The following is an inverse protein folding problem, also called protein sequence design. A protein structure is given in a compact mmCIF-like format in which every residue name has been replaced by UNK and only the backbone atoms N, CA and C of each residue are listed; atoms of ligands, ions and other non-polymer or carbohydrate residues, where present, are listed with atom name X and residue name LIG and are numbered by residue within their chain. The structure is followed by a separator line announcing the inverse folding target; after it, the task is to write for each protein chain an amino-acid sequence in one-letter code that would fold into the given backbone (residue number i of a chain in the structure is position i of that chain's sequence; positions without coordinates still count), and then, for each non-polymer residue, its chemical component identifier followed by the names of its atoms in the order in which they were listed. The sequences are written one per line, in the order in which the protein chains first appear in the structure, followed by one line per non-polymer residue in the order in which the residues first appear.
data_IF_714281825512
#
_entry.id   IF_714281825512
#
_cell.length_a   1.000
_cell.length_b   1.000
_cell.length_c   1.000
_cell.angle_alpha   90.00
_cell.angle_beta   90.00
_cell.angle_gamma   90.00
#
_symmetry.space_group_name_H-M   'P 1'
#
loop_
_entity.id
_entity.type
_entity.pdbx_description
1 polymer ?
2 non-polymer ?
3 non-polymer ?
4 water ?
#
# COMPACT_ATOMS: atom_id res chain seq x y z
N UNK A 65 -2.88 3.37 -28.53
CA UNK A 65 -4.21 4.03 -28.81
C UNK A 65 -5.37 3.24 -28.22
N UNK A 66 -6.25 3.92 -27.49
CA UNK A 66 -7.45 3.29 -26.95
C UNK A 66 -8.45 2.99 -28.05
N UNK A 67 -9.22 1.90 -27.92
CA UNK A 67 -10.33 1.65 -28.84
C UNK A 67 -11.49 2.61 -28.55
N UNK A 68 -12.44 2.68 -29.48
CA UNK A 68 -13.72 3.33 -29.24
C UNK A 68 -14.33 2.76 -27.98
N UNK A 69 -14.81 3.63 -27.09
CA UNK A 69 -15.49 3.23 -25.87
C UNK A 69 -16.71 4.12 -25.67
N UNK A 70 -17.80 3.52 -25.20
CA UNK A 70 -19.01 4.25 -24.88
C UNK A 70 -19.16 4.33 -23.37
N UNK A 71 -19.12 5.54 -22.83
CA UNK A 71 -19.28 5.76 -21.38
C UNK A 71 -19.84 7.16 -21.13
N UNK A 72 -20.36 7.41 -19.92
CA UNK A 72 -20.92 8.74 -19.63
C UNK A 72 -19.88 9.86 -19.76
N UNK A 73 -20.29 10.97 -20.36
CA UNK A 73 -19.42 12.13 -20.51
C UNK A 73 -19.08 12.69 -19.13
N UNK A 74 -17.78 12.97 -18.88
CA UNK A 74 -17.43 13.65 -17.64
C UNK A 74 -17.94 15.09 -17.67
N UNK A 75 -18.62 15.49 -16.60
CA UNK A 75 -19.27 16.79 -16.55
C UNK A 75 -18.41 17.76 -15.75
N UNK A 76 -17.88 18.74 -16.46
CA UNK A 76 -16.94 19.73 -15.94
C UNK A 76 -17.52 20.52 -14.76
N UNK A 77 -18.81 20.85 -14.84
CA UNK A 77 -19.47 21.68 -13.83
C UNK A 77 -20.24 20.86 -12.80
N UNK A 78 -19.94 19.56 -12.72
CA UNK A 78 -20.43 18.68 -11.67
C UNK A 78 -19.22 18.02 -11.01
N UNK A 79 -18.98 18.29 -9.72
CA UNK A 79 -17.87 17.60 -9.03
C UNK A 79 -18.16 16.10 -8.89
N UNK A 80 -17.09 15.29 -8.88
CA UNK A 80 -17.24 13.83 -8.73
C UNK A 80 -17.59 13.46 -7.28
N UNK A 81 -16.98 14.14 -6.33
CA UNK A 81 -17.35 14.03 -4.92
C UNK A 81 -17.42 15.44 -4.36
N UNK A 82 -18.46 15.70 -3.57
CA UNK A 82 -18.61 16.99 -2.87
C UNK A 82 -18.27 16.91 -1.38
N UNK A 83 -18.00 15.70 -0.90
CA UNK A 83 -17.82 15.44 0.53
C UNK A 83 -16.36 15.21 0.93
N UNK A 84 -15.47 15.03 -0.06
CA UNK A 84 -14.08 14.70 0.20
C UNK A 84 -13.13 15.41 -0.77
N UNK A 85 -11.89 15.55 -0.33
CA UNK A 85 -10.79 16.03 -1.16
C UNK A 85 -10.38 14.93 -2.13
N UNK A 86 -10.40 15.21 -3.42
CA UNK A 86 -10.06 14.21 -4.45
C UNK A 86 -8.74 14.47 -5.17
N UNK A 87 -8.05 15.54 -4.81
CA UNK A 87 -6.71 15.83 -5.34
C UNK A 87 -5.91 16.52 -4.25
N UNK A 88 -4.64 16.16 -4.13
CA UNK A 88 -3.78 16.77 -3.12
C UNK A 88 -3.32 18.14 -3.63
N UNK A 89 -2.74 18.98 -2.74
CA UNK A 89 -2.21 20.27 -3.20
C UNK A 89 -0.99 20.20 -4.14
N UNK A 90 -0.39 19.03 -4.28
CA UNK A 90 0.66 18.79 -5.29
C UNK A 90 0.09 18.05 -6.53
N UNK A 91 -1.24 18.07 -6.67
CA UNK A 91 -1.94 17.57 -7.85
C UNK A 91 -1.81 16.05 -8.03
N UNK A 92 -1.77 15.31 -6.93
CA UNK A 92 -1.88 13.86 -6.95
C UNK A 92 -3.35 13.51 -6.71
N UNK A 93 -3.95 12.65 -7.53
CA UNK A 93 -5.30 12.18 -7.22
C UNK A 93 -5.37 11.44 -5.88
N UNK A 94 -6.48 11.66 -5.17
CA UNK A 94 -6.82 10.89 -3.99
C UNK A 94 -7.96 9.96 -4.42
N UNK A 95 -7.70 8.66 -4.35
CA UNK A 95 -8.57 7.68 -4.99
C UNK A 95 -9.72 7.26 -4.07
N UNK A 96 -10.92 7.70 -4.45
CA UNK A 96 -12.19 7.35 -3.83
C UNK A 96 -13.12 6.78 -4.89
N UNK A 97 -14.08 5.98 -4.46
CA UNK A 97 -15.13 5.54 -5.37
C UNK A 97 -15.87 6.78 -5.90
N UNK A 98 -16.11 6.77 -7.21
CA UNK A 98 -16.72 7.91 -7.90
C UNK A 98 -15.73 8.81 -8.62
N UNK A 99 -14.43 8.65 -8.39
CA UNK A 99 -13.41 9.47 -9.05
C UNK A 99 -12.86 8.86 -10.33
N UNK A 100 -13.08 7.56 -10.55
CA UNK A 100 -12.46 6.88 -11.69
C UNK A 100 -13.44 6.01 -12.45
N UNK A 101 -13.19 5.91 -13.75
CA UNK A 101 -13.87 4.96 -14.62
C UNK A 101 -12.89 3.80 -14.82
N UNK A 102 -13.19 2.69 -14.16
CA UNK A 102 -12.30 1.53 -14.20
C UNK A 102 -12.16 0.93 -15.60
N UNK A 103 -13.16 1.11 -16.47
CA UNK A 103 -13.05 0.58 -17.82
C UNK A 103 -11.96 1.28 -18.62
N UNK A 104 -11.88 2.60 -18.48
CA UNK A 104 -10.82 3.36 -19.16
C UNK A 104 -9.45 2.95 -18.60
N UNK A 105 -9.33 2.90 -17.28
CA UNK A 105 -8.06 2.54 -16.65
C UNK A 105 -7.63 1.13 -16.99
N UNK A 106 -8.57 0.17 -16.95
CA UNK A 106 -8.22 -1.20 -17.33
C UNK A 106 -7.68 -1.28 -18.75
N UNK A 107 -8.30 -0.55 -19.68
CA UNK A 107 -7.80 -0.47 -21.06
C UNK A 107 -6.36 0.04 -21.11
N UNK A 108 -6.14 1.17 -20.44
CA UNK A 108 -4.81 1.79 -20.45
C UNK A 108 -3.74 0.83 -19.93
N UNK A 109 -4.02 0.15 -18.83
CA UNK A 109 -3.02 -0.74 -18.22
C UNK A 109 -2.90 -2.09 -18.91
N UNK A 110 -4.00 -2.63 -19.47
CA UNK A 110 -3.91 -3.89 -20.22
C UNK A 110 -3.12 -3.70 -21.50
N UNK A 111 -3.29 -2.55 -22.17
CA UNK A 111 -2.53 -2.27 -23.38
C UNK A 111 -1.02 -2.16 -23.15
N UNK A 112 -0.60 -1.90 -21.91
CA UNK A 112 0.80 -1.96 -21.52
C UNK A 112 1.27 -3.33 -21.00
N UNK A 113 0.36 -4.32 -20.98
CA UNK A 113 0.62 -5.64 -20.40
C UNK A 113 1.24 -5.56 -18.99
N UNK A 114 0.61 -4.76 -18.14
CA UNK A 114 1.10 -4.47 -16.80
C UNK A 114 1.12 -5.71 -15.91
N UNK A 115 2.22 -5.88 -15.19
CA UNK A 115 2.34 -6.91 -14.18
C UNK A 115 2.50 -6.25 -12.82
N UNK A 116 1.70 -6.72 -11.86
CA UNK A 116 1.70 -6.16 -10.51
C UNK A 116 2.21 -7.22 -9.54
N UNK A 117 3.23 -6.85 -8.77
CA UNK A 117 3.70 -7.69 -7.67
C UNK A 117 3.01 -7.29 -6.37
N UNK A 118 2.66 -8.29 -5.56
CA UNK A 118 2.04 -8.06 -4.26
C UNK A 118 2.90 -8.76 -3.23
N UNK A 119 3.51 -8.00 -2.33
CA UNK A 119 4.36 -8.56 -1.28
C UNK A 119 3.63 -8.63 0.03
N UNK A 120 3.84 -9.73 0.74
CA UNK A 120 3.25 -9.93 2.05
C UNK A 120 4.20 -10.76 2.90
N UNK A 121 4.31 -10.38 4.18
CA UNK A 121 5.13 -11.08 5.14
C UNK A 121 4.21 -11.87 6.06
N UNK A 122 4.52 -13.14 6.24
CA UNK A 122 3.76 -14.02 7.11
C UNK A 122 4.77 -14.81 7.94
N UNK A 123 5.11 -14.24 9.08
CA UNK A 123 6.14 -14.74 9.97
C UNK A 123 5.47 -15.27 11.23
N UNK A 124 5.98 -16.38 11.74
CA UNK A 124 5.47 -17.04 12.95
C UNK A 124 3.97 -17.32 12.82
N UNK A 125 3.13 -16.88 13.77
CA UNK A 125 1.71 -17.25 13.76
C UNK A 125 0.91 -16.59 12.63
N UNK A 126 1.49 -15.58 11.99
CA UNK A 126 0.78 -14.86 10.92
C UNK A 126 0.62 -15.65 9.62
N UNK A 127 1.27 -16.81 9.51
CA UNK A 127 0.96 -17.72 8.39
C UNK A 127 -0.51 -18.12 8.34
N UNK A 128 -1.18 -18.13 9.50
CA UNK A 128 -2.61 -18.44 9.58
C UNK A 128 -3.50 -17.49 8.76
N UNK A 129 -3.03 -16.28 8.49
CA UNK A 129 -3.80 -15.30 7.72
C UNK A 129 -3.68 -15.46 6.21
N UNK A 130 -2.74 -16.27 5.74
CA UNK A 130 -2.48 -16.37 4.30
C UNK A 130 -3.64 -16.90 3.48
N UNK A 131 -4.35 -17.91 3.97
CA UNK A 131 -5.39 -18.53 3.15
C UNK A 131 -6.46 -17.53 2.77
N UNK A 132 -7.02 -16.82 3.75
CA UNK A 132 -8.05 -15.82 3.46
C UNK A 132 -7.51 -14.65 2.66
N UNK A 133 -6.30 -14.22 2.99
CA UNK A 133 -5.67 -13.13 2.26
C UNK A 133 -5.61 -13.44 0.76
N UNK A 134 -5.07 -14.61 0.44
CA UNK A 134 -4.84 -14.99 -0.94
C UNK A 134 -6.14 -15.33 -1.68
N UNK A 135 -7.05 -16.03 -1.01
CA UNK A 135 -8.35 -16.35 -1.62
C UNK A 135 -9.11 -15.09 -1.97
N UNK A 136 -9.11 -14.11 -1.08
CA UNK A 136 -9.82 -12.87 -1.35
C UNK A 136 -9.08 -11.98 -2.34
N UNK A 137 -7.75 -12.02 -2.35
CA UNK A 137 -6.99 -11.32 -3.39
C UNK A 137 -7.35 -11.86 -4.78
N UNK A 138 -7.54 -13.18 -4.88
CA UNK A 138 -7.97 -13.77 -6.14
C UNK A 138 -9.32 -13.23 -6.64
N UNK A 139 -10.21 -12.90 -5.72
CA UNK A 139 -11.52 -12.34 -6.08
C UNK A 139 -11.49 -10.86 -6.44
N UNK A 140 -10.56 -10.10 -5.84
CA UNK A 140 -10.65 -8.65 -5.85
C UNK A 140 -9.44 -7.85 -6.29
N UNK A 141 -8.26 -8.46 -6.34
CA UNK A 141 -7.03 -7.71 -6.56
C UNK A 141 -6.54 -7.85 -8.00
N UNK A 142 -6.60 -6.75 -8.74
CA UNK A 142 -6.04 -6.69 -10.10
C UNK A 142 -6.58 -7.79 -11.02
N UNK A 143 -7.85 -8.16 -10.85
CA UNK A 143 -8.41 -9.25 -11.66
C UNK A 143 -8.40 -8.84 -13.13
N UNK A 144 -7.89 -9.72 -13.99
CA UNK A 144 -7.72 -9.46 -15.41
C UNK A 144 -6.30 -9.09 -15.82
N UNK A 145 -5.48 -8.71 -14.83
CA UNK A 145 -4.10 -8.30 -15.05
C UNK A 145 -3.16 -9.39 -14.55
N UNK A 146 -1.91 -9.29 -14.97
CA UNK A 146 -0.88 -10.23 -14.50
C UNK A 146 -0.48 -9.87 -13.08
N UNK A 147 -0.48 -10.87 -12.20
CA UNK A 147 -0.15 -10.68 -10.78
C UNK A 147 0.90 -11.71 -10.37
N UNK A 148 1.89 -11.24 -9.60
CA UNK A 148 2.88 -12.11 -8.98
C UNK A 148 2.84 -11.87 -7.48
N UNK A 149 2.39 -12.86 -6.73
CA UNK A 149 2.42 -12.78 -5.27
C UNK A 149 3.79 -13.19 -4.76
N UNK A 150 4.32 -12.44 -3.81
CA UNK A 150 5.57 -12.78 -3.15
C UNK A 150 5.28 -12.92 -1.67
N UNK A 151 5.35 -14.15 -1.18
CA UNK A 151 5.06 -14.47 0.23
C UNK A 151 6.38 -14.68 0.94
N UNK A 152 6.74 -13.75 1.81
CA UNK A 152 7.93 -13.84 2.65
C UNK A 152 7.55 -14.53 3.95
N UNK A 153 8.19 -15.66 4.24
CA UNK A 153 7.81 -16.43 5.42
C UNK A 153 8.99 -17.19 6.01
N UNK A 154 8.90 -17.46 7.30
CA UNK A 154 9.83 -18.36 7.97
C UNK A 154 9.37 -19.83 7.91
N UNK A 155 8.17 -20.09 7.38
CA UNK A 155 7.60 -21.44 7.34
C UNK A 155 7.06 -21.74 5.95
N UNK A 156 7.94 -22.01 4.98
CA UNK A 156 7.45 -22.29 3.62
C UNK A 156 6.40 -23.42 3.52
N UNK A 157 6.54 -24.46 4.35
CA UNK A 157 5.56 -25.56 4.34
C UNK A 157 4.16 -25.17 4.87
N UNK A 158 4.05 -24.05 5.59
CA UNK A 158 2.77 -23.57 6.11
C UNK A 158 2.01 -22.67 5.14
N UNK A 159 2.58 -22.39 3.96
CA UNK A 159 1.89 -21.57 2.96
C UNK A 159 0.78 -22.43 2.33
N UNK A 160 -0.48 -21.98 2.44
CA UNK A 160 -1.59 -22.79 1.91
C UNK A 160 -1.56 -22.86 0.38
N UNK A 161 -2.06 -23.97 -0.15
CA UNK A 161 -2.14 -24.19 -1.59
C UNK A 161 -3.42 -23.54 -2.10
N UNK A 162 -3.33 -22.28 -2.49
CA UNK A 162 -4.49 -21.51 -2.95
C UNK A 162 -4.53 -21.57 -4.47
N UNK A 163 -5.71 -21.86 -5.01
CA UNK A 163 -5.92 -21.99 -6.45
C UNK A 163 -5.94 -20.60 -7.08
N UNK A 164 -5.09 -20.38 -8.08
CA UNK A 164 -4.94 -19.07 -8.71
C UNK A 164 -5.57 -19.03 -10.10
N UNK A 165 -6.12 -17.87 -10.45
CA UNK A 165 -6.61 -17.62 -11.79
C UNK A 165 -5.49 -17.55 -12.80
N UNK A 166 -5.84 -17.62 -14.09
CA UNK A 166 -4.82 -17.59 -15.13
C UNK A 166 -4.02 -16.28 -15.10
N UNK A 167 -2.73 -16.35 -15.41
CA UNK A 167 -1.87 -15.17 -15.44
C UNK A 167 -1.42 -14.67 -14.08
N UNK A 168 -1.60 -15.51 -13.05
CA UNK A 168 -1.28 -15.14 -11.68
C UNK A 168 -0.39 -16.23 -11.12
N UNK A 169 0.66 -15.83 -10.42
CA UNK A 169 1.59 -16.80 -9.84
C UNK A 169 2.01 -16.38 -8.47
N UNK A 170 2.53 -17.35 -7.72
CA UNK A 170 2.94 -17.13 -6.36
C UNK A 170 4.34 -17.70 -6.14
N UNK A 171 5.21 -16.91 -5.51
CA UNK A 171 6.55 -17.34 -5.12
C UNK A 171 6.66 -17.24 -3.61
N UNK A 172 7.20 -18.30 -2.99
CA UNK A 172 7.48 -18.31 -1.56
C UNK A 172 8.96 -17.97 -1.36
N UNK A 173 9.23 -16.96 -0.54
CA UNK A 173 10.58 -16.48 -0.27
C UNK A 173 10.86 -16.69 1.22
N UNK A 174 11.80 -17.59 1.52
CA UNK A 174 12.12 -17.89 2.92
C UNK A 174 12.93 -16.76 3.53
N UNK A 175 12.58 -16.38 4.76
CA UNK A 175 13.28 -15.32 5.49
C UNK A 175 14.18 -15.95 6.56
N UNK A 180 17.44 -10.86 17.08
CA UNK A 180 17.44 -9.46 17.51
C UNK A 180 16.21 -8.75 16.97
N UNK A 181 15.39 -8.20 17.87
CA UNK A 181 14.17 -7.47 17.49
C UNK A 181 14.46 -6.26 16.58
N UNK A 182 15.65 -5.67 16.72
CA UNK A 182 16.07 -4.53 15.91
C UNK A 182 16.14 -4.92 14.43
N UNK A 183 16.67 -6.11 14.15
CA UNK A 183 16.69 -6.64 12.79
C UNK A 183 15.30 -7.05 12.30
N UNK A 184 14.45 -7.53 13.19
CA UNK A 184 13.05 -7.84 12.86
C UNK A 184 12.29 -6.57 12.47
N UNK A 185 12.48 -5.48 13.21
CA UNK A 185 11.84 -4.19 12.88
C UNK A 185 12.19 -3.66 11.48
N UNK A 186 13.45 -3.82 11.08
CA UNK A 186 13.94 -3.35 9.78
C UNK A 186 13.75 -4.34 8.64
N UNK A 187 13.25 -5.53 8.98
CA UNK A 187 13.23 -6.65 8.08
C UNK A 187 12.44 -6.39 6.78
N UNK A 188 11.22 -5.87 6.90
CA UNK A 188 10.37 -5.68 5.73
C UNK A 188 11.00 -4.69 4.75
N UNK A 189 11.44 -3.54 5.25
CA UNK A 189 12.04 -2.54 4.37
C UNK A 189 13.34 -3.05 3.77
N UNK A 190 14.17 -3.71 4.58
CA UNK A 190 15.41 -4.30 4.10
C UNK A 190 15.17 -5.35 3.00
N UNK A 191 14.23 -6.26 3.24
CA UNK A 191 14.00 -7.33 2.29
C UNK A 191 13.29 -6.90 1.02
N UNK A 192 12.32 -6.00 1.15
CA UNK A 192 11.68 -5.45 -0.04
C UNK A 192 12.74 -4.76 -0.91
N UNK A 193 13.61 -3.96 -0.29
CA UNK A 193 14.67 -3.27 -1.04
C UNK A 193 15.62 -4.26 -1.72
N UNK A 194 16.07 -5.27 -0.98
CA UNK A 194 16.97 -6.31 -1.53
C UNK A 194 16.33 -7.04 -2.71
N UNK A 195 15.05 -7.39 -2.58
CA UNK A 195 14.36 -8.13 -3.64
C UNK A 195 13.96 -7.24 -4.82
N UNK A 196 13.76 -5.93 -4.60
CA UNK A 196 13.58 -4.97 -5.72
C UNK A 196 14.81 -5.00 -6.62
N UNK A 197 15.99 -4.96 -6.01
CA UNK A 197 17.26 -4.98 -6.76
C UNK A 197 17.54 -6.32 -7.47
N UNK A 198 16.80 -7.37 -7.11
CA UNK A 198 16.91 -8.69 -7.71
C UNK A 198 15.66 -9.04 -8.53
N UNK A 199 14.75 -9.83 -7.96
CA UNK A 199 13.62 -10.43 -8.69
C UNK A 199 12.65 -9.41 -9.25
N UNK A 200 12.31 -8.41 -8.45
CA UNK A 200 11.18 -7.55 -8.79
C UNK A 200 11.43 -6.71 -10.03
N UNK A 201 12.64 -6.17 -10.19
CA UNK A 201 12.98 -5.38 -11.37
C UNK A 201 12.74 -6.13 -12.69
N UNK A 202 13.04 -7.42 -12.70
CA UNK A 202 12.90 -8.25 -13.90
C UNK A 202 11.48 -8.81 -14.08
N UNK A 203 10.72 -8.93 -12.99
CA UNK A 203 9.45 -9.66 -13.01
C UNK A 203 8.16 -8.85 -12.99
N UNK A 204 8.18 -7.65 -12.42
CA UNK A 204 6.95 -6.85 -12.30
C UNK A 204 7.20 -5.40 -12.65
N UNK A 205 6.12 -4.68 -12.96
CA UNK A 205 6.17 -3.25 -13.25
C UNK A 205 5.93 -2.41 -12.00
N UNK A 206 4.98 -2.86 -11.18
CA UNK A 206 4.59 -2.18 -9.95
C UNK A 206 4.65 -3.17 -8.81
N UNK A 207 4.92 -2.64 -7.61
CA UNK A 207 4.89 -3.42 -6.37
C UNK A 207 3.89 -2.80 -5.43
N UNK A 208 3.12 -3.66 -4.77
CA UNK A 208 2.13 -3.28 -3.75
C UNK A 208 2.54 -4.07 -2.50
N UNK A 209 2.75 -3.35 -1.40
CA UNK A 209 3.28 -3.92 -0.16
C UNK A 209 2.26 -3.77 0.94
N UNK A 210 1.76 -4.90 1.44
CA UNK A 210 0.62 -4.88 2.38
C UNK A 210 0.82 -5.81 3.56
N UNK A 211 0.05 -5.53 4.61
CA UNK A 211 -0.07 -6.43 5.77
C UNK A 211 -0.90 -7.67 5.40
N UNK A 212 -0.60 -8.78 6.06
CA UNK A 212 -1.24 -10.08 5.76
C UNK A 212 -2.54 -10.34 6.55
N UNK A 213 -2.69 -9.70 7.72
CA UNK A 213 -3.85 -9.95 8.60
C UNK A 213 -5.03 -9.10 8.17
N UNK A 214 -5.41 -9.31 6.91
CA UNK A 214 -6.33 -8.47 6.16
C UNK A 214 -7.06 -9.36 5.17
N UNK A 215 -8.17 -8.85 4.65
CA UNK A 215 -8.89 -9.50 3.57
C UNK A 215 -9.41 -8.47 2.59
N UNK A 216 -9.49 -8.86 1.33
CA UNK A 216 -10.12 -8.04 0.32
C UNK A 216 -11.62 -8.30 0.36
N UNK A 217 -12.40 -7.24 0.36
CA UNK A 217 -13.87 -7.33 0.28
C UNK A 217 -14.47 -6.69 -0.96
N UNK A 218 -13.69 -5.91 -1.68
CA UNK A 218 -14.18 -5.26 -2.88
C UNK A 218 -12.98 -4.93 -3.76
N UNK A 219 -13.29 -4.39 -4.92
CA UNK A 219 -12.31 -4.12 -5.97
C UNK A 219 -11.09 -3.32 -5.49
N UNK A 220 -9.90 -3.87 -5.76
CA UNK A 220 -8.64 -3.13 -5.65
C UNK A 220 -7.91 -3.37 -6.96
N UNK A 221 -7.84 -2.35 -7.80
CA UNK A 221 -7.37 -2.51 -9.17
C UNK A 221 -6.37 -1.46 -9.61
N UNK A 222 -6.28 -1.30 -10.94
CA UNK A 222 -5.20 -0.51 -11.51
C UNK A 222 -5.36 0.98 -11.24
N UNK A 223 -6.53 1.41 -10.74
CA UNK A 223 -6.69 2.78 -10.26
C UNK A 223 -5.64 3.20 -9.23
N UNK A 224 -5.05 2.24 -8.51
CA UNK A 224 -4.04 2.58 -7.51
C UNK A 224 -2.64 2.80 -8.10
N UNK A 225 -2.40 2.35 -9.33
CA UNK A 225 -1.05 2.25 -9.86
C UNK A 225 -0.54 3.60 -10.34
N UNK A 226 0.72 3.86 -10.03
CA UNK A 226 1.33 5.18 -10.17
C UNK A 226 2.79 5.02 -9.73
N UNK A 227 3.66 6.00 -10.01
CA UNK A 227 5.03 5.81 -9.54
C UNK A 227 5.20 5.59 -8.04
N UNK A 228 4.43 6.29 -7.21
CA UNK A 228 4.56 6.16 -5.76
C UNK A 228 3.24 6.47 -5.09
N UNK A 229 2.71 5.54 -4.31
CA UNK A 229 1.48 5.81 -3.57
C UNK A 229 1.59 5.45 -2.09
N UNK A 230 0.86 6.24 -1.32
CA UNK A 230 0.56 5.92 0.07
C UNK A 230 -0.93 5.88 0.26
N UNK A 231 -1.35 5.39 1.43
CA UNK A 231 -2.76 5.18 1.74
C UNK A 231 -3.07 5.93 3.03
N UNK A 232 -4.20 6.63 3.05
CA UNK A 232 -4.63 7.32 4.26
C UNK A 232 -5.00 6.33 5.34
N UNK A 233 -4.29 6.43 6.47
CA UNK A 233 -4.53 5.55 7.61
C UNK A 233 -5.98 5.75 8.10
N UNK A 234 -6.71 4.66 8.36
CA UNK A 234 -8.12 4.78 8.70
C UNK A 234 -8.41 5.47 10.04
N UNK A 235 -7.46 5.42 10.96
CA UNK A 235 -7.59 6.10 12.25
C UNK A 235 -7.45 7.61 12.24
N UNK A 236 -6.93 8.21 11.17
CA UNK A 236 -6.47 9.60 11.22
C UNK A 236 -6.85 10.46 10.02
N UNK A 237 -7.66 9.94 9.10
CA UNK A 237 -7.98 10.70 7.89
C UNK A 237 -8.72 12.01 8.17
N UNK A 238 -9.50 12.05 9.26
CA UNK A 238 -10.18 13.28 9.68
C UNK A 238 -9.47 14.08 10.75
N UNK A 239 -8.23 13.71 11.10
CA UNK A 239 -7.50 14.36 12.20
C UNK A 239 -6.67 15.55 11.73
N UNK A 240 -6.43 16.48 12.64
CA UNK A 240 -5.49 17.58 12.39
C UNK A 240 -4.07 17.04 12.51
N UNK A 241 -3.13 17.70 11.85
CA UNK A 241 -1.76 17.19 11.78
C UNK A 241 -1.05 17.09 13.13
N UNK A 242 -1.39 17.99 14.05
CA UNK A 242 -0.87 17.94 15.42
C UNK A 242 -1.24 16.64 16.16
N UNK A 243 -2.39 16.06 15.82
CA UNK A 243 -2.86 14.78 16.40
C UNK A 243 -2.26 13.54 15.72
N UNK A 244 -1.63 13.68 14.55
CA UNK A 244 -0.99 12.55 13.89
C UNK A 244 0.09 11.96 14.79
N UNK A 245 0.21 10.64 14.80
CA UNK A 245 1.20 9.96 15.63
C UNK A 245 2.53 9.78 14.91
N UNK A 246 3.02 10.86 14.28
CA UNK A 246 4.36 10.89 13.73
C UNK A 246 5.37 10.75 14.87
N UNK A 247 6.59 10.35 14.53
CA UNK A 247 7.70 10.43 15.48
C UNK A 247 7.97 11.91 15.79
N UNK A 248 7.98 12.26 17.08
CA UNK A 248 8.11 13.65 17.52
C UNK A 248 9.42 13.98 18.22
N UNK A 249 10.32 13.01 18.34
CA UNK A 249 11.63 13.25 18.96
C UNK A 249 12.62 13.66 17.88
N UNK A 250 13.23 14.86 17.99
CA UNK A 250 14.24 15.30 17.01
C UNK A 250 15.44 14.38 16.84
N UNK A 251 15.69 13.51 17.82
CA UNK A 251 16.81 12.56 17.76
C UNK A 251 16.61 11.44 16.76
N UNK A 252 15.36 11.23 16.31
CA UNK A 252 15.05 10.21 15.32
C UNK A 252 15.04 10.77 13.90
N UNK A 253 15.56 9.97 12.97
CA UNK A 253 15.48 10.28 11.54
C UNK A 253 14.05 10.42 11.03
N UNK A 254 13.08 9.81 11.71
CA UNK A 254 11.67 9.91 11.34
C UNK A 254 10.96 11.17 11.88
N UNK A 255 11.69 12.02 12.61
CA UNK A 255 11.11 13.23 13.22
C UNK A 255 10.32 14.11 12.24
N UNK A 256 9.08 14.42 12.60
CA UNK A 256 8.27 15.43 11.93
C UNK A 256 7.72 16.39 12.99
N UNK A 257 8.03 17.70 12.87
CA UNK A 257 7.50 18.71 13.78
C UNK A 257 5.98 18.87 13.70
N UNK A 258 5.40 19.47 14.74
CA UNK A 258 3.94 19.61 14.88
C UNK A 258 3.28 20.45 13.79
N UNK A 259 4.05 21.35 13.16
CA UNK A 259 3.53 22.22 12.10
C UNK A 259 3.82 21.70 10.68
N UNK A 260 4.30 20.46 10.55
CA UNK A 260 4.50 19.82 9.25
C UNK A 260 3.66 18.56 9.12
N UNK A 261 3.47 18.12 7.87
CA UNK A 261 2.73 16.91 7.58
C UNK A 261 1.51 17.19 6.73
N UNK A 262 1.30 16.32 5.74
CA UNK A 262 0.12 16.40 4.88
C UNK A 262 -0.93 15.44 5.38
N UNK A 263 -0.56 14.17 5.50
CA UNK A 263 -1.45 13.09 5.86
C UNK A 263 -0.71 12.12 6.77
N UNK A 264 -1.45 11.28 7.47
CA UNK A 264 -0.86 10.14 8.15
C UNK A 264 -1.11 8.90 7.30
N UNK A 265 -0.03 8.40 6.68
CA UNK A 265 -0.11 7.26 5.79
C UNK A 265 0.04 5.96 6.56
N UNK A 266 -0.68 4.93 6.13
CA UNK A 266 -0.63 3.64 6.81
C UNK A 266 0.50 2.77 6.29
N UNK A 267 1.29 2.22 7.21
CA UNK A 267 2.35 1.29 6.85
C UNK A 267 1.85 -0.02 6.24
N UNK A 268 0.56 -0.30 6.40
CA UNK A 268 -0.03 -1.54 5.94
C UNK A 268 -0.36 -1.59 4.44
N UNK A 269 -0.17 -0.49 3.71
CA UNK A 269 -0.51 -0.47 2.26
C UNK A 269 0.21 0.69 1.57
N UNK A 270 1.28 0.39 0.86
CA UNK A 270 1.98 1.37 0.04
C UNK A 270 2.52 0.65 -1.20
N UNK A 271 3.02 1.43 -2.15
CA UNK A 271 3.56 0.82 -3.36
C UNK A 271 3.92 1.83 -4.41
N UNK A 272 4.12 1.34 -5.62
CA UNK A 272 4.52 2.19 -6.72
C UNK A 272 5.26 1.38 -7.76
N UNK A 273 5.99 2.07 -8.62
CA UNK A 273 6.87 1.38 -9.57
C UNK A 273 7.98 0.70 -8.79
N UNK A 274 8.60 -0.32 -9.38
CA UNK A 274 9.68 -1.01 -8.68
C UNK A 274 10.78 -0.01 -8.31
N UNK A 275 11.13 0.88 -9.23
CA UNK A 275 12.20 1.85 -8.95
C UNK A 275 11.87 2.73 -7.76
N UNK A 276 10.64 3.24 -7.69
CA UNK A 276 10.27 4.14 -6.59
C UNK A 276 10.12 3.40 -5.27
N UNK A 277 9.64 2.17 -5.32
CA UNK A 277 9.53 1.38 -4.09
C UNK A 277 10.92 0.99 -3.58
N UNK A 278 11.83 0.66 -4.48
CA UNK A 278 13.24 0.42 -4.09
C UNK A 278 13.80 1.63 -3.37
N UNK A 279 13.57 2.83 -3.91
CA UNK A 279 14.08 4.06 -3.30
C UNK A 279 13.48 4.30 -1.91
N UNK A 280 12.17 4.14 -1.80
CA UNK A 280 11.49 4.33 -0.53
C UNK A 280 12.01 3.35 0.52
N UNK A 281 12.06 2.07 0.16
CA UNK A 281 12.42 1.05 1.13
C UNK A 281 13.89 1.12 1.52
N UNK A 282 14.76 1.44 0.57
CA UNK A 282 16.19 1.64 0.89
C UNK A 282 16.35 2.83 1.83
N UNK A 283 15.66 3.94 1.53
CA UNK A 283 15.75 5.12 2.37
C UNK A 283 15.24 4.85 3.79
N UNK A 284 14.10 4.16 3.90
CA UNK A 284 13.55 3.83 5.21
C UNK A 284 14.49 2.89 5.98
N UNK A 285 15.03 1.88 5.29
CA UNK A 285 15.99 0.96 5.91
C UNK A 285 17.22 1.71 6.43
N UNK A 286 17.80 2.57 5.60
CA UNK A 286 18.99 3.34 6.00
C UNK A 286 18.70 4.26 7.19
N UNK A 287 17.54 4.92 7.19
CA UNK A 287 17.13 5.76 8.31
C UNK A 287 16.95 4.96 9.61
N UNK A 288 16.36 3.77 9.49
CA UNK A 288 16.20 2.89 10.66
C UNK A 288 17.55 2.41 11.23
N UNK A 289 18.52 2.15 10.37
CA UNK A 289 19.85 1.78 10.87
C UNK A 289 20.58 2.94 11.53
N UNK A 290 20.35 4.17 11.06
CA UNK A 290 20.88 5.35 11.75
C UNK A 290 20.24 5.48 13.14
N UNK A 291 18.92 5.33 13.22
CA UNK A 291 18.22 5.35 14.51
C UNK A 291 18.74 4.27 15.47
N UNK A 292 18.93 3.06 14.97
CA UNK A 292 19.45 1.95 15.78
C UNK A 292 20.84 2.28 16.33
N UNK A 293 21.71 2.85 15.49
CA UNK A 293 23.03 3.29 15.95
C UNK A 293 22.94 4.36 17.03
N UNK A 294 21.93 5.22 16.94
CA UNK A 294 21.68 6.26 17.95
C UNK A 294 20.80 5.85 19.13
N UNK A 295 20.48 4.55 19.24
CA UNK A 295 19.71 4.03 20.36
C UNK A 295 18.27 4.50 20.46
N UNK A 296 17.62 4.72 19.32
CA UNK A 296 16.22 5.17 19.31
C UNK A 296 15.42 4.32 18.31
N UNK A 297 14.20 3.98 18.69
CA UNK A 297 13.27 3.25 17.82
C UNK A 297 12.04 4.12 17.65
N UNK A 298 11.69 4.42 16.40
CA UNK A 298 10.59 5.31 16.12
C UNK A 298 9.28 4.76 16.69
N UNK A 299 8.41 5.67 17.11
CA UNK A 299 7.16 5.33 17.81
C UNK A 299 6.33 4.25 17.10
N UNK A 300 6.21 4.35 15.77
CA UNK A 300 5.48 3.33 14.99
C UNK A 300 6.37 2.64 13.96
N UNK A 301 7.65 2.51 14.30
CA UNK A 301 8.57 1.62 13.60
C UNK A 301 8.66 2.03 12.12
N UNK A 302 8.60 1.08 11.18
CA UNK A 302 8.77 1.50 9.78
C UNK A 302 7.66 2.41 9.24
N UNK A 303 6.48 2.41 9.89
CA UNK A 303 5.42 3.36 9.50
C UNK A 303 5.82 4.81 9.78
N UNK A 304 6.55 5.05 10.86
CA UNK A 304 7.06 6.41 11.14
C UNK A 304 8.02 6.88 10.05
N UNK A 305 8.88 5.98 9.61
CA UNK A 305 9.84 6.29 8.54
C UNK A 305 9.16 6.44 7.19
N UNK A 306 8.18 5.60 6.90
CA UNK A 306 7.36 5.76 5.70
C UNK A 306 6.74 7.16 5.65
N UNK A 307 6.20 7.61 6.77
CA UNK A 307 5.59 8.94 6.84
C UNK A 307 6.60 10.07 6.63
N UNK A 308 7.80 9.92 7.18
CA UNK A 308 8.84 10.91 6.92
C UNK A 308 9.22 10.92 5.45
N UNK A 309 9.38 9.75 4.84
CA UNK A 309 9.74 9.67 3.43
C UNK A 309 8.68 10.34 2.55
N UNK A 310 7.41 10.03 2.79
CA UNK A 310 6.32 10.57 1.95
C UNK A 310 6.02 12.04 2.21
N UNK A 311 6.45 12.58 3.35
CA UNK A 311 6.41 14.02 3.56
C UNK A 311 7.41 14.73 2.63
N UNK A 312 8.61 14.17 2.51
CA UNK A 312 9.70 14.78 1.75
C UNK A 312 9.73 14.42 0.27
N UNK A 313 9.06 13.32 -0.07
CA UNK A 313 8.94 12.83 -1.44
C UNK A 313 7.46 12.55 -1.66
N UNK A 314 6.75 13.52 -2.21
CA UNK A 314 5.29 13.46 -2.24
C UNK A 314 4.82 12.29 -3.14
N UNK A 315 3.84 11.51 -2.67
CA UNK A 315 3.32 10.45 -3.53
C UNK A 315 2.56 11.02 -4.73
N UNK A 316 2.57 10.26 -5.80
CA UNK A 316 1.90 10.64 -7.04
C UNK A 316 0.41 10.21 -7.10
N UNK A 317 -0.01 9.34 -6.17
CA UNK A 317 -1.43 9.13 -5.85
C UNK A 317 -1.52 8.87 -4.36
N UNK A 318 -2.67 9.17 -3.77
CA UNK A 318 -2.96 8.82 -2.39
C UNK A 318 -4.23 7.99 -2.42
N UNK A 319 -4.24 6.85 -1.74
CA UNK A 319 -5.45 6.03 -1.67
C UNK A 319 -6.27 6.43 -0.46
N UNK A 320 -7.58 6.51 -0.66
CA UNK A 320 -8.48 6.80 0.45
C UNK A 320 -8.54 5.61 1.42
N UNK A 321 -9.17 5.81 2.61
CA UNK A 321 -9.28 4.71 3.56
C UNK A 321 -10.20 3.56 3.12
N UNK A 322 -10.89 3.68 1.97
CA UNK A 322 -11.51 2.52 1.35
C UNK A 322 -10.53 1.36 1.22
N UNK A 323 -9.27 1.70 0.98
CA UNK A 323 -8.20 0.76 0.72
C UNK A 323 -7.48 0.25 1.96
N UNK A 324 -7.84 0.73 3.15
CA UNK A 324 -7.21 0.29 4.38
C UNK A 324 -8.13 0.61 5.53
N UNK A 325 -8.89 -0.39 5.98
CA UNK A 325 -9.97 -0.13 6.93
C UNK A 325 -10.05 -1.18 8.02
N UNK A 326 -10.69 -0.84 9.14
CA UNK A 326 -11.00 -1.81 10.21
C UNK A 326 -12.45 -1.54 10.62
N UNK A 327 -13.35 -2.41 10.19
CA UNK A 327 -14.76 -2.21 10.45
C UNK A 327 -15.14 -2.44 11.93
N UNK A 328 -14.45 -3.34 12.59
CA UNK A 328 -14.71 -3.60 14.02
C UNK A 328 -14.45 -2.34 14.84
N UNK A 329 -13.34 -1.66 14.54
CA UNK A 329 -12.92 -0.49 15.32
C UNK A 329 -13.61 0.80 14.88
N UNK A 330 -13.95 0.91 13.59
CA UNK A 330 -14.38 2.17 13.00
C UNK A 330 -15.73 2.18 12.30
N UNK A 331 -16.38 1.03 12.21
CA UNK A 331 -17.69 0.96 11.59
C UNK A 331 -17.64 1.11 10.09
N UNK A 332 -18.70 1.68 9.53
CA UNK A 332 -18.79 1.90 8.08
C UNK A 332 -19.38 3.29 7.87
N UNK A 333 -18.51 4.32 7.90
CA UNK A 333 -18.97 5.69 7.70
C UNK A 333 -19.54 5.96 6.31
N UNK A 334 -20.46 6.92 6.24
CA UNK A 334 -21.08 7.32 4.98
C UNK A 334 -20.07 7.73 3.91
N UNK A 335 -18.96 8.31 4.33
CA UNK A 335 -17.93 8.75 3.40
C UNK A 335 -17.23 7.61 2.64
N UNK A 336 -17.34 6.38 3.16
CA UNK A 336 -16.82 5.19 2.48
C UNK A 336 -17.93 4.47 1.75
N UNK A 337 -17.94 4.62 0.42
CA UNK A 337 -18.93 3.94 -0.40
C UNK A 337 -18.61 2.46 -0.57
N UNK A 338 -17.33 2.12 -0.46
CA UNK A 338 -16.86 0.74 -0.50
C UNK A 338 -15.84 0.52 0.59
N UNK A 339 -15.83 -0.68 1.15
CA UNK A 339 -14.75 -1.14 2.03
C UNK A 339 -14.01 -2.20 1.25
N UNK A 340 -12.79 -1.88 0.81
CA UNK A 340 -12.10 -2.73 -0.16
C UNK A 340 -11.12 -3.72 0.47
N UNK A 341 -10.37 -3.27 1.46
CA UNK A 341 -9.27 -4.05 2.05
C UNK A 341 -9.32 -3.75 3.55
N UNK A 342 -9.61 -4.78 4.34
CA UNK A 342 -10.04 -4.61 5.73
C UNK A 342 -9.34 -5.56 6.69
N UNK A 343 -9.18 -5.08 7.93
CA UNK A 343 -8.57 -5.89 8.99
C UNK A 343 -9.41 -7.12 9.30
N UNK A 344 -8.76 -8.24 9.52
CA UNK A 344 -9.44 -9.45 10.00
C UNK A 344 -9.70 -9.25 11.51
N UNK A 345 -10.95 -9.49 11.98
CA UNK A 345 -11.24 -9.36 13.41
C UNK A 345 -10.85 -10.62 14.18
X LIG B 1 -3.60 -1.14 13.40
X LIG B 1 -4.54 2.17 14.62
X LIG B 1 -3.96 -2.56 13.86
X LIG B 1 -2.92 -3.10 14.70
X LIG B 1 -5.28 -2.50 14.64
X LIG B 1 -5.65 -3.83 15.06
X LIG B 1 -6.39 -1.89 13.76
X LIG B 1 -6.70 -2.79 12.71
X LIG B 1 -5.95 -0.53 13.20
X LIG B 1 -4.64 -0.68 12.52
X LIG B 1 -6.93 0.05 12.20
X LIG B 1 -1.13 5.47 15.44
X LIG B 1 -8.34 7.11 17.74
X LIG B 1 -8.61 5.79 17.00
X LIG B 1 -7.43 5.33 16.14
X LIG B 1 -7.64 3.86 15.76
X LIG B 1 -6.56 3.36 14.78
X LIG B 1 -5.26 3.10 15.49
X LIG B 1 -3.16 2.02 14.92
X LIG B 1 -2.51 3.24 14.53
X LIG B 1 -1.11 3.21 14.84
X LIG B 1 -0.52 4.56 14.52
X LIG B 1 -0.44 2.14 14.03
X LIG B 1 -0.60 2.40 12.61
X LIG B 1 -1.08 0.80 14.37
X LIG B 1 -0.52 -0.23 13.56
X LIG B 1 -2.56 0.89 14.10
X LIG B 1 -3.14 -0.37 14.50
X LIG B 1 -8.74 8.26 16.82
X LIG B 1 -7.90 9.42 17.27
X LIG C 1 4.32 -11.58 9.82
X LIG C 1 4.26 -11.03 10.91
X LIG C 1 4.46 -11.83 12.05
X LIG C 1 4.40 -11.29 13.33
X LIG C 1 4.59 -12.02 14.30
X LIG C 1 4.12 -9.93 13.49
X LIG C 1 3.92 -9.16 12.35
X LIG C 1 3.98 -9.72 11.05
X LIG C 1 3.76 -8.87 9.83
X LIG C 1 3.70 -7.45 10.12
X LIG C 1 2.46 -9.21 9.13
X LIG C 1 2.58 -9.00 7.71
X LIG C 1 1.52 -8.24 9.73
X LIG C 1 0.40 -8.01 8.86
X LIG C 1 2.34 -6.99 9.89
X LIG C 1 1.70 -6.17 11.01
X LIG C 1 2.44 -4.94 11.36
X LIG C 1 3.34 -4.90 12.37
X LIG C 1 3.64 -5.87 13.05
X LIG C 1 3.96 -3.52 12.66
X LIG C 1 3.07 -2.83 13.70
X LIG C 1 3.73 -1.70 14.29
X LIG C 1 5.36 -3.67 13.15
X LIG C 1 5.80 -4.06 14.36
X LIG C 1 6.35 -3.43 12.44
X LIG C 1 7.39 -3.62 13.03
X LIG C 1 7.13 -4.02 14.25
X LIG C 1 8.03 -4.32 15.19
X LIG C 1 9.07 -5.20 14.90
X LIG C 1 10.03 -5.51 15.86
X LIG C 1 9.96 -4.94 17.13
X LIG C 1 8.92 -4.06 17.43
X LIG C 1 7.97 -3.76 16.46
#
# INVERSE_FOLDING_TARGET
MAEVLRTLAGKPKCHALRPMILFLIMLVLVLFGYGVLSPRSLMPGSLERGFCMAVREPDHLQRVSLPRMVYPQPKVLTPCRKDVLVVTPWLAPIVWEGTFNIDILNEQFRLQNTTIGLTVFAIKKYVAFLKLFLETAEKHFMVGHRVHYYVFTDQPAAVPRVTLGTGRQLSVLEVRAYKRWQDVSMRRMEMISDFCERRFLSEVDYLVCVDVDMEFRDHVGVEILTPLFGTLHPGFYGSSREAFTYERRPQSQAYIPKDEGDFYYGGAFFGGSVQEVQRLTRACHQAMMVDQANGIEAVWHDESHLNKYLLRHKPTKVLSPEYLWDQQLLGWPAVLRKLRFTAVPKNHQAVRNP
BHE C1 O1 C2 O2 C3 O3 C4 O4 C5 O5 C6 O6 C6B C5B C4B C3B C2B C1B C1A O5A C5A C6A C4A O4A C3A O3A C2A O2A C19 C20
48E OAG CAB NAA CAC OAH CAE CAF NAD CAI OAL CAK OAN CAJ OAO CAM CAP NAQ C O CA CB OG N CAY NAX NAZ CBA CBB CBF CBD CBC CBE CBG
#
